data_IF_191031267178
#
_entry.id   IF_191031267178
#
_cell.length_a   1.000
_cell.length_b   1.000
_cell.length_c   1.000
_cell.angle_alpha   90.00
_cell.angle_beta   90.00
_cell.angle_gamma   90.00
#
_symmetry.space_group_name_H-M   'P 1'
#
loop_
_entity.id
_entity.type
_entity.pdbx_description
1 polymer ?
#
# COMPACT_ATOMS: atom_id res chain seq x y z
N UNK A 1 6.58 7.60 -29.68
CA UNK A 1 6.01 6.06 -30.09
C UNK A 1 6.41 6.40 -27.82
N UNK A 2 5.00 5.47 -27.46
CA UNK A 2 5.31 4.84 -26.13
C UNK A 2 6.58 4.34 -25.64
N UNK A 3 7.38 4.70 -24.58
CA UNK A 3 8.62 4.05 -24.50
C UNK A 3 8.23 2.68 -23.65
N UNK A 4 9.05 1.44 -23.86
CA UNK A 4 8.92 0.56 -22.95
C UNK A 4 8.93 0.58 -21.96
N UNK A 5 8.05 -0.30 -20.82
CA UNK A 5 7.79 -0.43 -19.76
C UNK A 5 6.90 0.04 -19.67
N UNK A 6 5.99 1.07 -20.06
CA UNK A 6 4.63 1.90 -19.98
C UNK A 6 3.38 1.31 -20.84
N UNK A 7 2.43 1.16 -19.70
CA UNK A 7 1.20 0.61 -20.59
C UNK A 7 0.50 1.93 -21.64
N UNK A 8 0.76 3.27 -21.05
CA UNK A 8 0.47 3.75 -22.57
C UNK A 8 -0.61 4.67 -22.26
N UNK A 9 -1.65 4.38 -20.93
CA UNK A 9 -2.72 5.20 -20.75
C UNK A 9 -2.81 5.47 -19.21
N UNK A 10 -3.95 6.36 -19.13
CA UNK A 10 -4.08 6.80 -17.83
C UNK A 10 -5.74 7.10 -17.19
N UNK A 11 -6.14 6.22 -16.19
CA UNK A 11 -7.55 6.69 -15.88
C UNK A 11 -7.65 8.11 -15.51
N UNK A 12 -8.55 8.98 -15.74
CA UNK A 12 -9.09 10.11 -15.30
C UNK A 12 -10.67 10.42 -15.17
N UNK A 13 -10.45 10.24 -13.62
CA UNK A 13 -11.95 9.76 -12.98
C UNK A 13 -12.85 11.27 -12.26
N UNK A 14 -13.45 11.80 -13.23
CA UNK A 14 -14.30 13.01 -11.69
C UNK A 14 -15.09 12.17 -11.46
N UNK A 15 -15.33 12.21 -10.05
CA UNK A 15 -16.31 10.79 -9.55
C UNK A 15 -17.68 11.41 -9.41
N UNK A 16 -18.02 13.44 -9.44
CA UNK A 16 -18.79 13.93 -9.07
C UNK A 16 -19.70 13.70 -10.50
N UNK A 17 -19.37 14.26 -11.46
CA UNK A 17 -19.74 13.92 -12.90
C UNK A 17 -19.88 12.19 -13.37
N UNK A 18 -19.22 11.54 -12.22
CA UNK A 18 -19.31 10.10 -12.64
C UNK A 18 -18.61 10.21 -14.30
N UNK A 19 -17.54 10.74 -14.37
CA UNK A 19 -17.04 10.40 -15.96
C UNK A 19 -15.40 9.95 -15.80
N UNK A 20 -15.27 8.74 -16.52
CA UNK A 20 -13.98 7.83 -17.03
C UNK A 20 -13.38 8.43 -17.99
N UNK A 21 -12.17 8.84 -17.87
CA UNK A 21 -11.56 8.76 -19.40
C UNK A 21 -10.51 8.35 -19.47
N UNK A 22 -9.76 8.39 -20.36
CA UNK A 22 -8.60 7.51 -21.05
C UNK A 22 -7.50 9.05 -21.41
N UNK A 23 -6.54 9.14 -20.75
CA UNK A 23 -5.84 10.27 -21.19
C UNK A 23 -4.97 9.48 -21.61
N UNK A 24 -3.71 10.76 -22.10
CA UNK A 24 -2.18 9.91 -22.11
C UNK A 24 -1.38 11.46 -21.83
N UNK A 25 -0.01 11.11 -21.62
CA UNK A 25 1.39 12.05 -21.64
C UNK A 25 2.41 12.09 -22.60
N UNK A 26 2.24 13.42 -23.49
CA UNK A 26 3.87 13.32 -24.04
C UNK A 26 4.99 12.75 -23.35
N UNK A 27 5.47 12.36 -24.63
CA UNK A 27 7.30 11.14 -24.24
C UNK A 27 7.93 12.55 -23.57
N UNK A 28 7.75 13.52 -23.73
CA UNK A 28 8.89 13.92 -22.95
C UNK A 28 8.55 14.31 -21.33
N UNK A 29 7.36 14.48 -21.27
CA UNK A 29 6.81 14.18 -19.94
C UNK A 29 7.32 12.94 -19.23
N UNK A 30 6.65 12.07 -20.12
CA UNK A 30 7.12 10.67 -19.55
C UNK A 30 8.74 10.69 -19.11
N UNK A 31 10.09 11.10 -20.21
CA UNK A 31 11.32 11.06 -20.12
C UNK A 31 12.13 12.11 -18.61
N UNK A 32 11.00 13.01 -18.32
CA UNK A 32 11.23 14.12 -17.37
C UNK A 32 10.72 13.83 -16.28
N UNK A 33 9.80 12.72 -15.89
CA UNK A 33 9.06 12.25 -14.31
C UNK A 33 9.05 11.07 -14.36
N UNK A 34 9.77 10.03 -15.25
CA UNK A 34 9.16 9.24 -15.66
C UNK A 34 8.09 8.23 -14.91
N UNK A 35 7.80 8.26 -13.75
CA UNK A 35 6.22 7.24 -13.04
C UNK A 35 6.40 7.77 -11.44
N UNK A 36 5.45 6.64 -11.27
CA UNK A 36 5.13 6.96 -9.66
C UNK A 36 5.16 8.08 -9.19
N UNK A 37 5.73 8.46 -8.37
CA UNK A 37 5.93 10.05 -7.31
C UNK A 37 6.49 10.64 -7.92
N UNK A 38 7.15 11.07 -9.18
CA UNK A 38 7.47 12.16 -10.16
C UNK A 38 6.47 12.53 -11.12
N UNK A 39 5.52 11.90 -11.91
CA UNK A 39 4.36 11.98 -12.80
C UNK A 39 3.18 12.39 -11.12
N UNK A 40 3.69 11.98 -10.26
CA UNK A 40 1.89 12.14 -9.58
C UNK A 40 2.18 14.05 -9.14
N UNK A 41 3.98 14.11 -8.73
CA UNK A 41 4.30 15.46 -8.73
C UNK A 41 3.90 16.26 -9.99
N UNK A 42 4.10 15.93 -11.03
CA UNK A 42 3.96 16.69 -12.28
C UNK A 42 2.16 16.57 -12.65
N UNK A 43 1.63 15.72 -12.25
CA UNK A 43 0.08 15.93 -12.15
C UNK A 43 -0.85 17.01 -11.53
N UNK A 44 -0.10 17.01 -9.68
CA UNK A 44 -0.29 18.10 -8.66
C UNK A 44 -0.10 19.38 -9.20
N UNK A 45 1.08 19.44 -9.70
CA UNK A 45 1.57 20.77 -10.78
C UNK A 45 0.78 21.28 -11.44
N UNK A 46 0.58 20.75 -12.35
CA UNK A 46 -0.42 21.01 -13.44
C UNK A 46 -1.86 21.68 -12.90
N UNK A 47 -2.69 20.54 -12.19
CA UNK A 47 -3.95 21.01 -11.65
C UNK A 47 -3.78 21.61 -10.54
N UNK A 48 -3.13 21.89 -9.58
CA UNK A 48 -3.79 22.57 -8.38
C UNK A 48 -2.30 23.27 -7.86
N UNK A 49 -1.11 23.84 -8.34
CA UNK A 49 -0.41 24.56 -8.30
C UNK A 49 -0.89 25.92 -8.25
N UNK A 50 -1.71 26.16 -8.63
CA UNK A 50 -1.88 27.75 -8.62
C UNK A 50 -3.01 28.13 -7.19
N UNK A 51 -3.65 26.74 -7.02
CA UNK A 51 -4.82 26.93 -5.65
C UNK A 51 -4.15 26.13 -4.62
N UNK A 52 -2.64 26.04 -4.36
CA UNK A 52 -2.12 24.98 -3.64
C UNK A 52 -2.14 25.32 -1.89
N UNK A 53 -1.84 26.94 -1.88
CA UNK A 53 -2.19 27.31 -0.73
C UNK A 53 -3.32 27.05 0.07
N UNK A 54 -4.52 27.68 -0.98
CA UNK A 54 -5.52 27.79 -0.38
C UNK A 54 -6.93 26.35 -0.17
N UNK A 55 -6.21 25.52 -1.15
CA UNK A 55 -7.09 23.95 -0.96
C UNK A 55 -6.65 23.32 0.25
N UNK A 56 -7.83 23.00 0.87
CA UNK A 56 -7.37 21.74 1.95
C UNK A 56 -7.54 20.49 1.42
N UNK A 57 -6.07 19.42 2.12
CA UNK A 57 -5.87 17.80 1.68
C UNK A 57 -7.32 17.06 1.76
N UNK A 58 -8.38 17.71 2.39
CA UNK A 58 -9.46 17.29 2.12
C UNK A 58 -10.70 17.12 1.02
N UNK A 59 -10.13 18.42 0.53
CA UNK A 59 -11.23 19.22 -0.96
C UNK A 59 -11.32 17.80 -2.42
N UNK A 60 -12.71 17.97 -2.85
CA UNK A 60 -13.05 17.26 -3.52
C UNK A 60 -12.38 17.58 -4.73
N UNK A 61 -11.58 18.86 -4.72
CA UNK A 61 -10.17 19.63 -6.31
C UNK A 61 -9.31 18.54 -5.47
N UNK A 62 -8.59 18.51 -4.93
CA UNK A 62 -7.28 17.46 -4.60
C UNK A 62 -7.42 16.34 -5.26
N UNK A 63 -6.27 16.13 -6.40
CA UNK A 63 -5.81 14.58 -7.16
C UNK A 63 -5.66 13.62 -6.26
N UNK A 64 -5.97 12.58 -5.93
CA UNK A 64 -5.67 11.53 -5.56
C UNK A 64 -5.34 10.54 -6.38
N UNK A 65 -4.08 10.49 -6.43
CA UNK A 65 -2.84 9.37 -7.67
C UNK A 65 -2.72 8.48 -7.38
N UNK A 66 -2.98 7.13 -8.18
CA UNK A 66 -2.09 5.79 -7.75
C UNK A 66 -1.20 6.10 -9.70
N UNK A 67 0.05 5.82 -9.16
CA UNK A 67 0.61 6.05 -10.21
C UNK A 67 1.75 4.48 -10.48
N UNK A 68 2.07 3.97 -11.07
CA UNK A 68 2.77 2.81 -11.47
C UNK A 68 4.27 3.58 -12.05
N UNK A 69 5.49 3.09 -12.45
CA UNK A 69 6.71 3.28 -12.87
C UNK A 69 6.81 2.14 -13.97
N UNK A 70 7.65 2.72 -15.03
CA UNK A 70 7.95 1.96 -16.09
C UNK A 70 8.89 0.59 -15.93
N UNK A 71 9.34 0.55 -14.72
CA UNK A 71 10.07 -0.76 -13.82
C UNK A 71 8.88 -1.52 -13.02
N UNK A 72 7.91 -0.82 -13.38
CA UNK A 72 6.71 -1.78 -11.88
C UNK A 72 6.66 -3.01 -12.79
N UNK A 73 6.09 -4.03 -12.39
CA UNK A 73 6.62 -5.61 -12.65
C UNK A 73 7.71 -6.37 -12.74
N UNK A 74 8.36 -5.12 -13.53
CA UNK A 74 10.15 -5.77 -14.38
C UNK A 74 10.90 -5.88 -13.27
N UNK A 75 11.19 -4.85 -12.16
CA UNK A 75 12.85 -4.89 -11.04
C UNK A 75 11.20 -5.61 -10.15
N UNK A 76 11.97 -6.37 -9.36
CA UNK A 76 11.83 -7.13 -8.04
C UNK A 76 10.75 -6.33 -7.17
N UNK A 77 10.30 -7.11 -6.99
CA UNK A 77 9.14 -6.06 -5.34
C UNK A 77 7.78 -4.86 -6.16
N UNK A 78 7.14 -5.05 -7.16
CA UNK A 78 6.29 -4.46 -7.79
C UNK A 78 5.69 -3.48 -7.21
N UNK A 79 6.09 -1.39 -6.88
CA UNK A 79 5.31 -1.06 -6.45
C UNK A 79 4.44 0.02 -7.25
N UNK A 80 3.46 0.45 -6.42
CA UNK A 80 2.68 1.61 -6.69
C UNK A 80 3.05 2.99 -5.64
N UNK A 81 2.90 4.31 -5.99
CA UNK A 81 2.64 5.32 -5.26
C UNK A 81 1.57 5.88 -5.23
N UNK A 82 0.77 6.22 -4.41
CA UNK A 82 -0.27 7.10 -3.64
C UNK A 82 -0.02 8.13 -3.59
N UNK A 83 -0.48 9.24 -4.14
CA UNK A 83 -0.14 11.07 -3.47
C UNK A 83 -1.02 11.56 -4.12
N UNK A 84 -1.20 12.72 -3.61
CA UNK A 84 -2.09 14.10 -3.68
C UNK A 84 -1.12 14.84 -2.81
N UNK A 85 -2.31 16.77 -2.28
CA UNK A 85 -1.76 17.03 -1.07
C UNK A 85 -2.46 16.23 0.14
N UNK A 86 -0.94 16.24 1.36
CA UNK A 86 -1.46 15.78 2.13
C UNK A 86 -1.99 16.31 3.19
N UNK A 87 -3.06 15.95 3.80
CA UNK A 87 -4.02 16.38 4.67
C UNK A 87 -3.23 16.51 6.11
N UNK A 88 -1.91 15.66 6.29
CA UNK A 88 -1.14 15.76 7.50
C UNK A 88 -0.10 16.77 7.21
N UNK A 89 0.70 16.71 5.98
CA UNK A 89 1.77 17.55 6.20
C UNK A 89 1.03 19.13 5.36
N UNK A 90 0.59 19.13 4.66
CA UNK A 90 -0.20 20.34 3.44
C UNK A 90 0.75 20.04 2.04
N UNK A 91 1.92 19.10 2.16
CA UNK A 91 2.95 18.89 1.26
C UNK A 91 2.94 17.44 0.25
N UNK A 92 3.10 17.21 -0.77
CA UNK A 92 3.69 15.72 -1.39
C UNK A 92 4.35 14.84 -0.94
N UNK A 93 3.78 13.74 -0.13
CA UNK A 93 4.69 12.72 0.52
C UNK A 93 5.07 11.63 -0.73
N UNK A 94 3.81 11.13 -1.50
CA UNK A 94 3.91 10.46 -2.35
C UNK A 94 4.05 8.88 -1.87
N UNK A 95 3.40 8.17 -1.18
CA UNK A 95 3.32 7.11 -0.14
C UNK A 95 3.59 6.02 -1.49
N UNK A 96 4.44 4.91 -0.94
CA UNK A 96 4.41 4.02 -1.95
C UNK A 96 4.45 2.14 -1.28
N UNK A 97 3.64 1.21 -1.90
CA UNK A 97 3.22 0.36 -1.41
C UNK A 97 3.58 -0.67 -2.51
N UNK A 98 3.84 -2.03 -2.09
CA UNK A 98 4.38 -3.30 -2.92
C UNK A 98 3.03 -4.25 -3.33
N UNK A 99 2.54 -4.47 -4.15
CA UNK A 99 0.86 -4.70 -4.15
C UNK A 99 0.94 -5.32 -5.36
N UNK A 100 0.05 -6.49 -5.75
CA UNK A 100 -0.20 -7.23 -6.91
C UNK A 100 -1.27 -6.40 -7.74
N UNK A 101 -1.55 -5.24 -7.36
CA UNK A 101 -2.54 -4.04 -7.74
C UNK A 101 -1.70 -3.47 -9.05
N UNK A 102 -0.68 -2.95 -8.48
CA UNK A 102 0.30 -2.39 -9.68
C UNK A 102 0.85 -2.86 -10.73
N UNK A 103 0.89 -4.49 -10.80
CA UNK A 103 0.88 -5.29 -11.79
C UNK A 103 -0.33 -5.44 -12.57
N UNK A 104 -1.26 -5.90 -11.80
CA UNK A 104 -2.64 -6.08 -13.02
C UNK A 104 -2.63 -4.66 -12.94
N UNK A 105 -2.92 -3.36 -12.92
CA UNK A 105 -3.47 -2.19 -13.63
C UNK A 105 -2.36 -2.06 -14.66
N UNK A 106 -1.17 -2.48 -14.60
CA UNK A 106 -0.40 -2.43 -16.05
C UNK A 106 -1.12 -3.50 -17.09
N UNK A 107 -1.53 -4.58 -16.79
CA UNK A 107 -1.74 -5.69 -17.09
C UNK A 107 -3.35 -5.26 -17.78
N UNK A 108 -3.97 -4.31 -17.58
CA UNK A 108 -4.85 -3.77 -17.89
C UNK A 108 -4.56 -2.84 -19.04
N UNK A 109 -3.35 -2.15 -19.13
CA UNK A 109 -3.07 -1.05 -20.15
C UNK A 109 -2.82 0.42 -19.68
N UNK A 110 -3.01 0.50 -17.98
CA UNK A 110 -3.03 1.53 -17.55
C UNK A 110 -1.47 1.87 -16.66
N UNK A 111 -1.15 3.13 -17.08
CA UNK A 111 0.11 3.51 -16.29
C UNK A 111 -0.38 4.11 -14.57
N UNK A 112 -1.96 4.69 -14.67
CA UNK A 112 -1.85 4.83 -13.42
C UNK A 112 -3.31 5.75 -13.94
N UNK A 113 -4.16 6.39 -11.80
CA UNK A 113 -5.42 6.46 -11.90
C UNK A 113 -5.56 7.78 -11.59
N UNK A 114 -6.42 8.30 -11.92
CA UNK A 114 -6.40 10.29 -10.85
C UNK A 114 -7.62 10.56 -10.83
N UNK A 115 -8.29 10.50 -9.63
CA UNK A 115 -9.43 10.57 -8.98
C UNK A 115 -9.45 12.23 -8.72
N UNK A 116 -10.45 12.63 -8.72
CA UNK A 116 -11.09 14.15 -8.72
C UNK A 116 -12.68 14.52 -8.12
N UNK A 117 -12.77 15.47 -7.83
CA UNK A 117 -14.39 15.18 -7.01
C UNK A 117 -14.64 14.14 -5.79
N UNK A 118 -16.32 14.14 -5.64
CA UNK A 118 -16.47 13.33 -4.30
C UNK A 118 -17.81 12.30 -4.96
N UNK A 119 -17.38 10.57 -5.17
CA UNK A 119 -19.06 9.90 -5.03
C UNK A 119 -20.33 10.59 -4.11
N UNK A 120 -21.16 10.84 -4.40
CA UNK A 120 -22.48 10.83 -3.39
C UNK A 120 -22.63 9.92 -2.45
N UNK A 121 -21.78 8.29 -2.82
CA UNK A 121 -22.30 6.91 -2.06
C UNK A 121 -20.86 5.98 -2.31
N UNK A 122 -21.01 5.89 -1.48
CA UNK A 122 -19.51 5.09 -1.34
C UNK A 122 -19.23 3.58 -2.60
N UNK A 123 -18.34 4.05 -3.03
CA UNK A 123 -17.57 3.10 -4.61
C UNK A 123 -16.21 2.86 -4.55
N UNK A 124 -16.51 1.59 -5.37
CA UNK A 124 -14.88 1.24 -5.54
C UNK A 124 -14.99 0.67 -6.81
N UNK A 125 -13.16 1.26 -7.56
CA UNK A 125 -13.13 1.38 -8.79
C UNK A 125 -12.60 -0.15 -9.40
N UNK A 126 -13.23 -0.45 -9.99
CA UNK A 126 -13.00 -1.84 -11.10
C UNK A 126 -12.23 -1.85 -12.48
N UNK A 127 -11.36 -2.64 -12.32
CA UNK A 127 -10.42 -2.33 -14.13
C UNK A 127 -10.13 -3.74 -14.27
N UNK A 128 -10.53 -4.18 -15.33
CA UNK A 128 -10.44 -5.74 -16.03
C UNK A 128 -10.49 -5.48 -17.64
N UNK A 129 -9.76 -6.14 -18.35
CA UNK A 129 -10.09 -6.36 -19.35
C UNK A 129 -11.05 -5.56 -20.05
N UNK A 130 -12.28 -5.57 -19.78
CA UNK A 130 -13.74 -4.80 -20.09
C UNK A 130 -13.65 -3.61 -20.01
N UNK A 131 -12.93 -2.82 -18.96
CA UNK A 131 -12.41 -1.58 -19.06
C UNK A 131 -12.63 -1.01 -17.55
N UNK A 132 -12.53 -0.11 -17.30
CA UNK A 132 -12.96 0.55 -16.08
C UNK A 132 -14.84 1.03 -15.51
N UNK A 133 -14.71 0.34 -14.30
CA UNK A 133 -15.94 0.64 -14.01
C UNK A 133 -16.53 1.47 -12.82
N UNK A 134 -17.04 2.09 -11.73
CA UNK A 134 -16.87 2.47 -10.76
C UNK A 134 -18.58 1.19 -10.45
N UNK A 135 -18.33 0.77 -8.78
CA UNK A 135 -19.31 0.02 -8.51
C UNK A 135 -19.60 0.54 -6.94
N UNK A 136 -20.90 -0.02 -6.70
CA UNK A 136 -21.62 -0.05 -5.35
C UNK A 136 -20.98 -0.14 -4.33
N UNK A 137 -20.42 0.62 -3.00
CA UNK A 137 -19.43 -0.27 -2.05
C UNK A 137 -19.86 -0.03 -0.92
N UNK A 138 -21.25 0.11 -0.67
CA UNK A 138 -22.41 0.73 0.25
C UNK A 138 -22.15 -0.81 1.58
N UNK A 139 -22.30 -1.85 1.01
CA UNK A 139 -22.30 -3.24 2.04
C UNK A 139 -20.51 -3.43 2.53
N UNK A 140 -19.55 -2.56 1.95
CA UNK A 140 -18.23 -2.79 2.22
C UNK A 140 -17.74 -1.54 3.16
N UNK A 141 -18.20 -0.63 3.29
CA UNK A 141 -18.68 0.86 3.83
C UNK A 141 -18.45 0.14 5.68
N UNK A 142 -17.10 0.55 6.77
CA UNK A 142 -18.00 0.42 7.82
C UNK A 142 -16.76 -0.91 8.29
N UNK A 143 -16.57 -1.89 7.26
CA UNK A 143 -15.75 -2.82 7.10
C UNK A 143 -14.05 -3.28 7.92
N UNK A 144 -13.69 -3.56 8.63
CA UNK A 144 -12.74 -3.47 8.96
C UNK A 144 -11.58 -4.07 7.50
N UNK A 145 -10.74 -4.26 7.45
CA UNK A 145 -9.28 -4.17 6.25
C UNK A 145 -9.18 -5.44 5.73
N UNK A 146 -9.44 -6.59 6.78
CA UNK A 146 -9.24 -8.13 5.94
C UNK A 146 -10.45 -8.26 6.07
N UNK A 147 -11.54 -8.03 6.33
CA UNK A 147 -13.30 -8.26 5.81
C UNK A 147 -13.66 -8.23 4.71
N UNK A 148 -12.82 -6.49 4.61
CA UNK A 148 -13.01 -5.98 3.46
C UNK A 148 -12.45 -6.99 1.97
N UNK A 149 -11.08 -6.98 2.24
CA UNK A 149 -10.27 -7.77 1.32
C UNK A 149 -11.07 -9.33 1.19
N UNK A 150 -11.62 -9.70 2.07
CA UNK A 150 -12.15 -11.28 1.67
C UNK A 150 -13.21 -10.68 1.04
N UNK A 151 -13.80 -10.20 1.57
CA UNK A 151 -15.29 -9.91 0.76
C UNK A 151 -15.18 -9.73 -0.83
N UNK A 152 -14.05 -8.39 -1.15
CA UNK A 152 -13.86 -7.67 -2.35
C UNK A 152 -13.19 -8.79 -3.29
N UNK A 153 -12.22 -9.96 -2.83
CA UNK A 153 -11.92 -11.06 -3.63
C UNK A 153 -12.66 -12.10 -3.73
N UNK A 154 -13.81 -11.71 -2.96
CA UNK A 154 -15.03 -13.04 -3.64
C UNK A 154 -16.06 -12.88 -4.32
N UNK A 155 -16.26 -11.66 -4.35
CA UNK A 155 -17.44 -10.99 -5.24
C UNK A 155 -16.75 -10.24 -6.39
N UNK A 156 -15.68 -9.73 -6.53
CA UNK A 156 -14.93 -9.93 -7.97
C UNK A 156 -14.30 -10.74 -8.72
N UNK A 157 -14.30 -11.79 -8.29
CA UNK A 157 -13.90 -13.43 -9.15
C UNK A 157 -15.45 -13.44 -9.40
N UNK A 158 -16.90 -13.54 -8.21
CA UNK A 158 -17.94 -14.47 -8.92
C UNK A 158 -18.26 -13.51 -10.47
N UNK A 159 -17.87 -12.00 -9.91
CA UNK A 159 -18.61 -10.98 -11.15
C UNK A 159 -17.98 -11.57 -12.48
N UNK A 160 -16.20 -11.68 -12.14
CA UNK A 160 -15.76 -12.21 -13.31
C UNK A 160 -16.15 -13.98 -14.13
N UNK A 161 -16.30 -14.81 -13.42
CA UNK A 161 -16.47 -15.79 -13.37
C UNK A 161 -18.10 -15.67 -14.16
N UNK A 162 -19.07 -14.64 -13.79
CA UNK A 162 -19.82 -14.57 -14.31
C UNK A 162 -20.15 -14.13 -15.94
N UNK A 163 -19.72 -13.65 -15.45
CA UNK A 163 -19.03 -12.63 -17.26
C UNK A 163 -18.06 -13.03 -18.14
N UNK A 164 -17.18 -13.84 -17.48
CA UNK A 164 -16.31 -14.75 -18.48
C UNK A 164 -16.59 -16.38 -18.30
N UNK A 165 -17.15 -16.71 -18.40
CA UNK A 165 -17.81 -18.28 -17.73
C UNK A 165 -17.05 -19.44 -18.41
N UNK A 166 -15.85 -18.84 -19.35
CA UNK A 166 -15.24 -19.79 -20.32
C UNK A 166 -13.68 -19.74 -19.44
N UNK A 167 -13.76 -18.54 -18.78
CA UNK A 167 -11.98 -18.90 -18.26
C UNK A 167 -12.44 -19.43 -16.77
N UNK A 168 -11.40 -20.13 -16.87
CA UNK A 168 -11.42 -21.32 -15.56
C UNK A 168 -11.29 -20.24 -14.17
N UNK A 169 -10.29 -20.84 -12.83
CA UNK A 169 -10.49 -20.42 -12.19
C UNK A 169 -9.96 -18.90 -11.84
N UNK A 170 -10.38 -17.68 -11.54
CA UNK A 170 -10.15 -16.43 -11.26
C UNK A 170 -8.63 -16.62 -9.70
N UNK A 171 -7.58 -16.35 -10.00
CA UNK A 171 -6.45 -16.01 -8.96
C UNK A 171 -7.09 -14.49 -8.06
N UNK A 172 -6.88 -14.37 -7.20
CA UNK A 172 -7.53 -13.21 -6.50
C UNK A 172 -6.69 -11.75 -7.23
N UNK A 173 -7.79 -11.20 -7.68
CA UNK A 173 -7.35 -9.53 -8.01
C UNK A 173 -6.19 -8.77 -7.33
N UNK A 174 -5.52 -7.23 -7.51
CA UNK A 174 -4.77 -6.89 -7.27
C UNK A 174 -5.81 -6.12 -6.23
N UNK A 175 -5.48 -5.42 -5.53
CA UNK A 175 -6.52 -4.46 -4.93
C UNK A 175 -5.46 -3.41 -3.85
N UNK A 176 -6.38 -2.32 -3.60
CA UNK A 176 -5.99 -1.02 -2.39
C UNK A 176 -7.36 -0.78 -2.15
N UNK A 177 -7.48 -0.75 -0.69
CA UNK A 177 -8.41 -0.79 -0.44
C UNK A 177 -8.37 0.30 1.20
N UNK A 178 -9.77 0.87 1.80
CA UNK A 178 -9.64 1.46 2.68
C UNK A 178 -10.31 1.08 4.34
N UNK A 179 -9.83 0.90 5.35
CA UNK A 179 -10.10 0.41 6.29
C UNK A 179 -10.75 1.81 7.35
N UNK A 180 -11.61 1.61 8.63
CA UNK A 180 -12.58 2.85 8.93
C UNK A 180 -12.09 4.33 9.38
N UNK A 181 -10.43 3.74 9.55
CA UNK A 181 -9.72 5.27 9.96
C UNK A 181 -9.80 5.81 8.70
N UNK A 182 -9.72 5.49 7.28
CA UNK A 182 -9.91 6.56 6.13
C UNK A 182 -11.43 6.69 6.00
N UNK A 183 -12.83 5.63 6.17
CA UNK A 183 -13.71 6.39 5.75
C UNK A 183 -14.07 7.09 6.94
N UNK A 184 -13.29 7.66 7.84
CA UNK A 184 -13.69 8.23 8.93
C UNK A 184 -12.73 10.01 9.18
N UNK A 185 -12.06 9.93 8.25
CA UNK A 185 -10.80 10.58 7.49
C UNK A 185 -9.98 11.13 8.58
N UNK A 186 -9.15 9.99 9.49
CA UNK A 186 -8.00 10.22 10.62
C UNK A 186 -7.11 10.85 9.60
N UNK A 187 -6.24 11.89 9.94
CA UNK A 187 -5.32 12.40 9.27
C UNK A 187 -4.33 11.37 8.97
N UNK A 188 -3.96 10.49 9.77
CA UNK A 188 -2.60 9.13 9.83
C UNK A 188 -3.40 7.91 9.29
N UNK A 189 -4.59 7.83 8.26
CA UNK A 189 -5.15 6.89 8.01
C UNK A 189 -4.63 6.37 6.71
N UNK A 190 -4.05 5.21 6.50
CA UNK A 190 -3.48 4.42 5.23
C UNK A 190 -4.44 4.43 4.28
N UNK A 191 -3.74 4.28 2.73
CA UNK A 191 -4.74 2.94 1.53
C UNK A 191 -3.71 1.73 2.11
N UNK A 192 -4.47 0.98 2.32
CA UNK A 192 -4.42 -0.70 2.81
C UNK A 192 -3.93 -1.78 1.37
N UNK A 193 -3.26 -2.82 1.50
CA UNK A 193 -2.62 -3.32 0.38
C UNK A 193 -2.99 -4.91 0.90
N UNK A 194 -3.06 -5.87 0.64
CA UNK A 194 -3.09 -7.06 1.34
C UNK A 194 -3.59 -7.24 2.78
N UNK A 195 -3.25 -8.22 3.41
CA UNK A 195 -4.03 -7.63 4.86
C UNK A 195 -2.74 -6.98 6.00
N UNK A 196 -1.71 -6.37 5.46
CA UNK A 196 -0.64 -6.03 6.38
C UNK A 196 0.13 -4.63 5.62
N UNK A 197 0.13 -4.39 4.57
CA UNK A 197 0.46 -3.70 3.57
C UNK A 197 0.27 -2.19 3.67
N UNK A 198 1.16 -1.45 3.03
CA UNK A 198 -0.12 0.31 2.73
C UNK A 198 0.54 0.85 2.14
N UNK A 199 0.45 1.97 1.32
CA UNK A 199 0.72 3.20 1.47
C UNK A 199 0.44 4.22 2.89
N UNK A 200 1.41 3.69 3.77
CA UNK A 200 1.38 3.81 5.37
C UNK A 200 1.60 5.44 5.48
N UNK A 201 2.12 6.64 4.36
CA UNK A 201 2.64 8.10 4.44
C UNK A 201 1.59 8.99 3.81
N UNK A 202 1.26 10.05 4.95
CA UNK A 202 0.78 11.12 3.75
C UNK A 202 -0.62 11.42 3.99
N UNK A 203 -1.32 10.45 4.98
CA UNK A 203 -2.83 10.75 5.26
C UNK A 203 -3.82 10.41 3.75
N UNK A 204 -2.68 9.58 2.71
CA UNK A 204 -3.81 9.51 1.43
C UNK A 204 -5.09 8.92 1.60
N UNK A 205 -5.12 7.75 2.85
CA UNK A 205 -6.79 7.14 3.22
C UNK A 205 -7.69 7.79 3.44
N UNK A 206 -7.22 9.12 4.29
CA UNK A 206 -8.13 10.52 4.13
C UNK A 206 -8.13 10.59 3.28
N UNK A 207 -7.51 10.97 2.42
CA UNK A 207 -8.37 11.54 0.94
C UNK A 207 -8.92 10.90 0.08
N UNK A 208 -8.73 9.53 0.18
CA UNK A 208 -9.82 8.44 -0.97
C UNK A 208 -10.73 8.63 -0.20
N UNK A 209 -11.14 8.72 1.68
CA UNK A 209 -12.31 8.81 2.26
C UNK A 209 -12.92 9.49 2.12
N UNK A 210 -12.26 11.00 1.86
CA UNK A 210 -13.65 11.94 1.58
C UNK A 210 -14.19 12.14 0.20
N UNK A 211 -13.32 11.59 -0.64
CA UNK A 211 -14.13 11.05 -1.71
C UNK A 211 -15.30 10.00 -2.17
N UNK A 212 -15.32 9.21 -1.07
CA UNK A 212 -16.31 8.14 -0.92
C UNK A 212 -15.54 6.64 -1.59
N UNK A 213 -14.31 6.78 -1.99
CA UNK A 213 -13.62 5.52 -2.48
C UNK A 213 -13.58 4.61 -1.56
N UNK A 214 -13.70 3.26 -1.46
CA UNK A 214 -13.61 2.46 -0.63
C UNK A 214 -12.30 1.50 -1.00
N UNK A 215 -12.29 0.96 -2.29
CA UNK A 215 -11.28 0.59 -3.11
C UNK A 215 -10.84 1.18 -4.50
N UNK A 216 -9.62 0.30 -4.93
CA UNK A 216 -9.28 0.59 -6.00
C UNK A 216 -8.80 -0.99 -6.50
N UNK A 217 -9.28 -1.78 -7.57
CA UNK A 217 -9.22 -3.21 -7.94
C UNK A 217 -9.16 -3.57 -9.57
N UNK A 218 -7.72 -4.28 -9.80
CA UNK A 218 -7.82 -4.61 -11.18
C UNK A 218 -7.24 -5.76 -11.06
N UNK A 219 -7.85 -6.51 -12.43
CA UNK A 219 -7.82 -7.85 -12.53
C UNK A 219 -7.64 -8.07 -14.29
N UNK A 220 -6.53 -8.37 -14.89
CA UNK A 220 -6.31 -8.51 -16.23
C UNK A 220 -5.90 -10.08 -16.57
N UNK A 221 -6.02 -10.67 -17.55
CA UNK A 221 -5.22 -11.56 -18.54
C UNK A 221 -4.31 -11.20 -19.78
N UNK A 222 -4.18 -10.14 -20.06
CA UNK A 222 -3.43 -9.55 -20.90
C UNK A 222 -1.97 -9.49 -20.59
N UNK A 223 -0.92 -9.43 -21.24
CA UNK A 223 0.43 -9.53 -21.00
C UNK A 223 0.73 -8.31 -20.54
N UNK A 224 2.25 -8.22 -19.98
CA UNK A 224 2.66 -6.97 -19.21
C UNK A 224 3.31 -6.28 -20.39
N UNK A 225 3.40 -5.01 -19.99
CA UNK A 225 4.07 -4.19 -21.38
C UNK A 225 4.92 -4.28 -22.22
N UNK A 226 5.23 -3.90 -23.31
CA UNK A 226 6.30 -4.64 -23.73
C UNK A 226 7.84 -3.91 -23.55
N UNK A 227 8.69 -4.81 -23.39
CA UNK A 227 9.84 -4.51 -22.58
C UNK A 227 11.08 -4.26 -24.01
N UNK A 228 11.41 -3.02 -24.32
CA UNK A 228 12.45 -2.57 -25.20
C UNK A 228 13.69 -3.43 -25.51
N UNK A 229 14.36 -3.65 -24.79
CA UNK A 229 15.48 -4.72 -24.37
C UNK A 229 15.48 -5.57 -23.74
N UNK A 230 14.69 -6.80 -24.16
CA UNK A 230 14.34 -7.85 -22.93
C UNK A 230 15.49 -8.57 -23.02
N UNK A 231 16.71 -8.80 -23.88
CA UNK A 231 18.13 -9.99 -23.10
C UNK A 231 18.86 -9.15 -22.59
N UNK A 232 18.71 -7.83 -22.22
CA UNK A 232 19.34 -6.44 -21.28
C UNK A 232 18.66 -7.18 -19.92
N UNK A 233 17.37 -6.68 -20.15
CA UNK A 233 16.50 -6.67 -18.46
C UNK A 233 16.76 -8.08 -18.46
N UNK A 234 16.68 -9.24 -18.65
CA UNK A 234 16.55 -10.23 -18.16
C UNK A 234 18.24 -10.67 -17.60
N UNK A 235 19.30 -10.25 -18.24
CA UNK A 235 20.67 -10.04 -17.84
C UNK A 235 20.90 -8.91 -16.43
N UNK A 236 20.52 -8.00 -16.23
CA UNK A 236 20.00 -7.29 -15.28
C UNK A 236 19.24 -7.85 -13.99
N UNK A 237 18.13 -8.43 -14.23
CA UNK A 237 17.17 -8.79 -13.57
C UNK A 237 17.82 -9.92 -12.82
N UNK A 238 19.04 -10.96 -13.59
CA UNK A 238 19.50 -12.03 -13.32
C UNK A 238 20.55 -10.90 -11.86
N UNK A 239 21.26 -10.26 -12.45
CA UNK A 239 22.23 -9.61 -11.23
C UNK A 239 21.61 -8.90 -10.12
N UNK A 240 20.36 -8.27 -10.33
CA UNK A 240 19.59 -8.01 -9.12
C UNK A 240 19.17 -8.96 -8.23
N UNK A 241 18.54 -10.21 -8.76
CA UNK A 241 17.91 -11.45 -7.63
C UNK A 241 19.51 -12.15 -7.21
N UNK A 242 20.74 -12.18 -7.33
CA UNK A 242 21.87 -12.73 -7.56
C UNK A 242 21.99 -11.49 -5.71
N UNK A 243 22.24 -10.40 -6.04
CA UNK A 243 22.33 -9.35 -4.84
C UNK A 243 21.24 -9.51 -4.03
N UNK A 244 20.10 -9.37 -4.26
CA UNK A 244 18.74 -9.87 -3.21
C UNK A 244 18.75 -10.96 -2.25
N UNK A 245 19.07 -11.96 -3.42
CA UNK A 245 19.08 -13.58 -2.41
C UNK A 245 20.59 -13.18 -1.32
N UNK A 246 21.43 -12.33 -1.65
CA UNK A 246 22.71 -12.56 -0.25
C UNK A 246 22.06 -12.06 1.29
N UNK A 247 21.10 -10.87 1.15
CA UNK A 247 20.93 -10.02 2.00
C UNK A 247 20.04 -11.15 3.28
N UNK A 248 20.76 -11.98 4.20
CA UNK A 248 20.61 -13.03 4.70
C UNK A 248 19.85 -12.03 6.10
N UNK A 249 19.59 -11.18 6.37
CA UNK A 249 19.29 -11.06 7.49
C UNK A 249 17.75 -10.55 7.39
N UNK A 250 17.73 -9.72 6.15
CA UNK A 250 16.22 -9.42 5.65
C UNK A 250 15.47 -10.50 5.20
N UNK A 251 16.11 -11.80 4.71
CA UNK A 251 15.60 -12.78 4.24
C UNK A 251 15.14 -13.60 5.51
N UNK A 252 15.79 -13.63 6.54
CA UNK A 252 15.17 -14.83 7.46
C UNK A 252 14.30 -13.69 8.57
N UNK A 253 14.72 -12.46 8.76
CA UNK A 253 13.94 -11.76 9.83
C UNK A 253 12.95 -10.67 9.67
N UNK A 254 13.35 -10.01 8.31
CA UNK A 254 12.43 -9.02 7.88
C UNK A 254 13.30 -8.17 8.62
N UNK A 255 12.75 -6.34 8.51
CA UNK A 255 13.05 -5.74 9.03
C UNK A 255 13.24 -5.58 10.66
N UNK A 256 12.09 -6.09 10.93
CA UNK A 256 12.21 -6.84 12.38
C UNK A 256 13.66 -7.87 12.71
N UNK A 257 14.26 -7.77 12.30
CA UNK A 257 15.72 -8.36 13.03
C UNK A 257 16.82 -6.89 13.64
N UNK A 258 16.19 -5.85 13.98
CA UNK A 258 16.26 -4.19 14.07
C UNK A 258 15.98 -4.24 15.67
N UNK A 259 14.86 -5.02 16.00
CA UNK A 259 13.90 -4.50 16.90
C UNK A 259 14.88 -4.49 18.34
N UNK A 260 15.80 -5.54 19.03
CA UNK A 260 16.42 -4.68 19.84
C UNK A 260 17.64 -4.76 20.25
N UNK A 261 17.97 -4.35 18.53
CA UNK A 261 19.36 -3.61 18.33
C UNK A 261 19.63 -1.97 18.12
N UNK A 262 18.51 -1.49 17.89
CA UNK A 262 18.17 -0.57 17.99
C UNK A 262 17.92 0.51 19.31
N UNK A 263 17.43 0.16 20.24
CA UNK A 263 17.40 0.41 21.28
C UNK A 263 19.03 -0.10 22.21
N UNK A 264 19.08 -1.33 22.15
CA UNK A 264 20.35 -1.87 22.98
C UNK A 264 21.24 -1.35 22.38
N UNK A 265 21.88 -1.64 21.20
CA UNK A 265 22.85 -1.26 20.27
C UNK A 265 23.32 -0.12 19.75
N UNK A 266 22.46 0.51 18.99
CA UNK A 266 22.31 1.95 19.00
C UNK A 266 21.43 3.48 20.08
N UNK A 267 21.14 3.03 20.72
CA UNK A 267 20.10 4.21 21.28
C UNK A 267 19.41 5.25 20.49
N UNK A 268 18.68 4.16 20.03
CA UNK A 268 18.34 4.84 18.64
C UNK A 268 16.46 4.54 18.79
N UNK A 269 15.92 3.68 19.53
CA UNK A 269 14.64 3.51 19.44
C UNK A 269 13.52 4.17 20.03
N UNK A 270 12.31 4.43 19.93
CA UNK A 270 11.44 5.58 20.48
C UNK A 270 10.69 4.37 21.99
N UNK A 271 11.39 4.94 23.20
CA UNK A 271 10.59 4.71 24.45
C UNK A 271 10.11 5.61 24.85
N UNK A 272 8.62 5.34 25.47
CA UNK A 272 7.40 6.67 25.79
C UNK A 272 7.43 7.67 24.91
N UNK A 273 7.13 8.04 23.61
CA UNK A 273 7.25 8.70 23.25
C UNK A 273 8.65 10.13 22.86
N UNK A 274 9.64 8.57 23.00
CA UNK A 274 11.05 9.39 23.02
C UNK A 274 11.62 10.53 24.13
N UNK A 275 10.70 9.76 25.64
CA UNK A 275 11.33 10.05 26.37
C UNK A 275 12.74 9.33 26.78
N UNK A 276 12.67 8.50 26.30
CA UNK A 276 14.31 7.66 26.53
C UNK A 276 14.62 7.03 24.83
N UNK A 277 15.46 6.78 24.39
CA UNK A 277 16.10 5.81 23.45
C UNK A 277 16.81 4.26 23.59
N UNK A 278 16.63 4.56 24.58
CA UNK A 278 17.68 3.04 25.42
C UNK A 278 17.06 2.22 25.86
N UNK A 279 17.07 0.82 25.43
CA UNK A 279 16.47 -0.03 26.89
C UNK A 279 17.68 -1.61 26.36
N UNK A 280 17.70 -2.55 27.65
CA UNK A 280 18.24 -3.97 27.24
C UNK A 280 16.98 -5.29 27.26
N UNK A 281 15.52 -4.95 27.14
CA UNK A 281 15.03 -5.57 27.04
C UNK A 281 14.79 -6.61 26.22
N UNK A 282 15.58 -7.64 26.22
CA UNK A 282 15.41 -8.50 24.67
C UNK A 282 14.04 -9.37 25.10
N UNK A 283 13.25 -9.32 24.86
CA UNK A 283 11.66 -9.26 25.10
C UNK A 283 12.02 -9.08 23.60
N UNK A 284 11.93 -7.78 23.12
CA UNK A 284 11.54 -7.02 21.90
C UNK A 284 12.11 -7.83 20.80
N UNK A 285 13.42 -8.53 21.15
CA UNK A 285 13.92 -9.65 19.97
C UNK A 285 13.41 -10.52 18.88
N UNK A 286 14.00 -9.93 17.62
CA UNK A 286 13.09 -10.85 16.86
C UNK A 286 13.13 -12.52 16.57
N UNK A 287 14.03 -12.51 17.59
CA UNK A 287 13.77 -14.71 17.85
C UNK A 287 12.15 -15.00 18.61
N UNK A 288 12.23 -13.80 19.35
CA UNK A 288 10.83 -14.02 19.90
C UNK A 288 9.38 -13.92 19.19
N UNK A 289 9.35 -13.55 18.70
CA UNK A 289 8.32 -13.23 17.18
C UNK A 289 7.91 -14.07 16.77
N UNK A 290 9.88 -14.80 16.03
CA UNK A 290 9.64 -15.92 15.23
C UNK A 290 9.10 -17.45 15.91
N UNK A 291 9.42 -17.24 17.34
CA UNK A 291 9.63 -18.49 18.01
C UNK A 291 7.94 -18.37 18.18
N UNK A 292 7.36 -17.44 18.37
CA UNK A 292 5.61 -17.70 19.18
C UNK A 292 4.79 -17.72 18.58
N UNK A 293 4.93 -16.26 17.17
CA UNK A 293 4.19 -16.02 16.07
C UNK A 293 3.92 -16.49 14.46
N UNK A 294 5.05 -16.59 14.24
CA UNK A 294 5.55 -16.61 12.74
C UNK A 294 4.52 -17.70 12.41
N UNK A 295 3.69 -17.85 11.26
CA UNK A 295 2.84 -18.89 10.69
C UNK A 295 3.57 -18.95 9.28
N UNK A 296 3.82 -18.21 8.40
CA UNK A 296 4.36 -17.87 6.97
C UNK A 296 5.77 -17.07 7.20
N UNK A 297 6.87 -17.82 7.56
CA UNK A 297 8.50 -17.31 7.26
C UNK A 297 9.03 -17.08 5.88
N UNK A 298 8.69 -17.09 4.86
CA UNK A 298 8.54 -17.00 3.44
C UNK A 298 7.15 -15.90 2.88
N UNK A 299 7.49 -14.65 2.73
CA UNK A 299 7.07 -14.17 1.86
C UNK A 299 7.26 -12.97 1.29
N UNK A 300 7.52 -12.46 0.30
CA UNK A 300 7.79 -11.89 -0.90
C UNK A 300 6.66 -11.28 -1.83
N UNK A 301 6.65 -10.02 -1.75
CA UNK A 301 6.22 -8.98 -3.00
C UNK A 301 6.30 -9.71 -3.94
N UNK A 302 5.69 -9.35 -5.17
CA UNK A 302 5.43 -9.67 -6.63
C UNK A 302 7.19 -9.96 -7.03
N UNK A 303 7.44 -10.90 -7.81
CA UNK A 303 9.16 -10.69 -8.45
C UNK A 303 10.05 -10.42 -7.54
N UNK A 304 10.05 -10.55 -6.11
CA UNK A 304 10.97 -10.17 -4.91
C UNK A 304 12.28 -11.80 -4.64
N UNK A 305 13.15 -12.05 -4.87
CA UNK A 305 13.36 -12.71 -3.83
C UNK A 305 14.16 -12.30 -2.52
N UNK A 306 13.80 -11.29 -2.31
CA UNK A 306 14.30 -11.07 -0.15
C UNK A 306 13.29 -11.51 0.41
N UNK A 307 12.33 -11.72 0.09
CA UNK A 307 11.27 -12.40 1.16
C UNK A 307 11.25 -12.10 2.64
N UNK A 308 11.22 -10.66 2.37
CA UNK A 308 11.06 -10.00 3.68
C UNK A 308 10.48 -9.86 4.72
N UNK A 309 8.98 -10.19 4.33
CA UNK A 309 8.05 -10.18 5.11
C UNK A 309 7.66 -11.21 6.04
N UNK A 310 6.83 -11.47 6.93
CA UNK A 310 6.69 -12.84 7.60
C UNK A 310 5.11 -12.57 8.09
N UNK A 311 4.43 -13.72 8.41
CA UNK A 311 2.70 -13.40 9.12
C UNK A 311 3.11 -13.88 10.38
N UNK A 312 2.84 -12.90 11.54
CA UNK A 312 2.61 -13.38 12.41
C UNK A 312 0.70 -14.02 12.52
N UNK A 313 0.56 -14.65 13.45
CA UNK A 313 -0.69 -14.95 13.80
C UNK A 313 -0.65 -15.51 15.42
N UNK A 314 -1.50 -14.89 16.36
CA UNK A 314 -1.81 -14.79 17.48
C UNK A 314 -2.68 -16.42 17.76
N UNK A 315 -1.99 -17.53 18.29
CA UNK A 315 -3.15 -18.68 18.01
C UNK A 315 -3.95 -19.24 18.90
N UNK A 316 -3.58 -18.31 20.65
CA UNK A 316 -4.01 -18.37 21.72
C UNK A 316 -4.11 -17.30 22.95
N UNK A 317 -5.00 -17.14 23.58
CA UNK A 317 -4.83 -16.34 24.43
C UNK A 317 -6.08 -14.95 24.28
N UNK A 318 -6.31 -14.29 24.88
CA UNK A 318 -7.23 -13.16 25.18
C UNK A 318 -7.18 -12.37 23.00
N UNK A 319 -6.04 -12.61 22.25
CA UNK A 319 -6.36 -11.79 21.18
C UNK A 319 -6.08 -12.84 20.19
N UNK A 320 -6.07 -14.26 20.19
CA UNK A 320 -6.30 -15.58 19.47
C UNK A 320 -7.23 -14.69 17.92
N UNK A 321 -6.58 -15.34 16.93
CA UNK A 321 -7.16 -14.46 15.92
C UNK A 321 -6.42 -13.26 14.86
N UNK A 322 -5.68 -12.96 15.76
CA UNK A 322 -5.13 -11.90 14.94
C UNK A 322 -4.03 -12.19 14.11
N UNK A 323 -3.51 -11.11 13.03
CA UNK A 323 -2.81 -11.60 11.76
C UNK A 323 -2.73 -9.91 11.53
N UNK A 324 -1.17 -10.10 11.15
CA UNK A 324 -0.56 -8.89 10.42
C UNK A 324 0.79 -9.51 10.05
N UNK A 325 2.18 -8.35 9.66
CA UNK A 325 3.02 -9.07 8.98
C UNK A 325 3.87 -9.29 10.70
N UNK A 326 5.22 -9.71 11.00
CA UNK A 326 5.82 -9.14 11.81
C UNK A 326 5.55 -7.57 12.11
N UNK A 327 5.22 -7.24 13.34
CA UNK A 327 5.51 -5.40 13.14
C UNK A 327 7.02 -5.56 12.41
N UNK A 328 6.97 -4.71 11.75
CA UNK A 328 8.03 -4.51 11.02
C UNK A 328 8.89 -3.72 11.90
N UNK A 329 10.25 -3.14 11.97
CA UNK A 329 11.14 -2.62 12.78
C UNK A 329 9.67 -0.63 13.09
N UNK A 330 9.89 -0.52 12.73
CA UNK A 330 8.69 0.31 12.49
C UNK A 330 7.71 0.29 13.20
N UNK A 331 6.71 -0.49 13.48
CA UNK A 331 6.19 -1.74 14.10
C UNK A 331 5.93 -1.79 15.55
N UNK A 332 7.21 -2.63 15.56
CA UNK A 332 7.63 -2.85 16.59
C UNK A 332 8.01 -1.73 17.67
N UNK A 333 8.40 -0.71 17.10
CA UNK A 333 9.08 0.04 17.75
C UNK A 333 7.98 1.41 18.38
N UNK A 334 7.54 1.74 17.20
CA UNK A 334 6.09 2.33 17.64
C UNK A 334 4.75 2.03 18.40
N UNK A 335 4.22 0.41 17.72
CA UNK A 335 3.36 0.07 18.16
C UNK A 335 3.64 -0.99 19.42
N UNK A 336 5.19 -0.39 20.21
CA UNK A 336 5.53 -1.58 21.50
C UNK A 336 6.44 -0.61 22.44
N UNK A 337 7.61 -0.38 22.06
CA UNK A 337 8.54 0.53 23.20
C UNK A 337 8.03 1.98 22.64
N UNK A 338 7.53 2.50 22.16
CA UNK A 338 7.06 3.85 22.14
C UNK A 338 5.96 3.62 22.79
N UNK A 339 5.65 3.22 23.25
CA UNK A 339 3.73 2.89 24.31
C UNK A 339 4.32 2.58 25.99
N UNK A 340 6.02 2.01 25.65
CA UNK A 340 6.65 1.58 26.66
C UNK A 340 5.86 -0.47 26.85
N UNK A 341 5.45 -0.40 25.77
CA UNK A 341 5.58 -2.23 25.78
C UNK A 341 6.25 -2.88 25.19
N UNK A 342 7.03 -3.91 25.79
CA UNK A 342 7.81 -4.74 25.91
C UNK A 342 7.95 -6.35 25.52
N UNK A 343 6.43 -7.02 25.27
CA UNK A 343 5.38 -8.24 25.41
C UNK A 343 5.18 -7.74 23.82
N UNK A 344 5.96 -8.88 23.28
CA UNK A 344 5.97 -9.08 21.75
C UNK A 344 4.23 -9.40 21.37
N UNK A 345 3.53 -10.30 22.37
CA UNK A 345 2.23 -10.43 22.49
C UNK A 345 1.38 -9.24 21.96
N UNK A 346 1.14 -8.53 23.00
CA UNK A 346 0.72 -6.86 23.12
C UNK A 346 1.02 -6.21 21.74
N UNK A 347 2.54 -6.25 21.59
CA UNK A 347 2.92 -5.55 20.27
C UNK A 347 2.26 -6.33 19.16
N UNK A 348 2.57 -7.21 18.53
CA UNK A 348 1.57 -7.72 17.14
C UNK A 348 0.03 -7.26 17.35
N UNK A 349 -0.81 -7.52 18.58
CA UNK A 349 -2.06 -7.08 19.18
C UNK A 349 -2.30 -5.61 18.36
N UNK A 350 -1.60 -5.01 19.11
CA UNK A 350 -1.72 -3.22 18.24
C UNK A 350 -1.33 -3.24 17.14
N UNK A 351 -0.18 -3.63 16.52
CA UNK A 351 -0.38 -3.84 15.06
C UNK A 351 -1.43 -4.30 13.98
N UNK A 352 -1.95 -5.51 14.30
CA UNK A 352 -3.24 -5.84 13.83
C UNK A 352 -4.13 -4.86 13.86
N UNK A 353 -4.26 -4.50 14.90
CA UNK A 353 -5.74 -3.13 14.98
C UNK A 353 -5.09 -2.19 14.33
N UNK A 354 -3.84 -1.60 14.20
CA UNK A 354 -3.36 -0.62 12.87
C UNK A 354 -3.74 -1.29 11.57
N UNK A 355 -3.49 -2.58 11.32
CA UNK A 355 -4.12 -3.19 10.02
C UNK A 355 -5.28 -3.03 9.37
N UNK A 356 -6.04 -3.33 10.67
CA UNK A 356 -7.48 -3.83 10.45
C UNK A 356 -8.43 -2.46 10.38
N UNK A 357 -7.64 -1.54 11.37
CA UNK A 357 -8.37 -0.21 11.03
C UNK A 357 -8.01 0.55 9.99
N UNK A 358 -6.56 0.44 9.24
CA UNK A 358 -6.33 1.25 8.10
C UNK A 358 -5.38 2.77 8.35
N UNK A 359 -4.59 2.40 9.99
CA UNK A 359 -3.56 3.47 10.38
C UNK A 359 -2.70 3.54 9.96
N UNK A 360 -1.67 3.84 9.59
CA UNK A 360 -0.33 4.22 9.69
C UNK A 360 0.55 3.42 11.06
N UNK A 361 1.08 2.71 10.90
CA UNK A 361 1.72 1.90 11.88
C UNK A 361 2.89 2.50 12.60
N UNK A 362 2.98 3.65 11.85
CA UNK A 362 4.32 4.81 12.52
C UNK A 362 3.22 6.21 13.32
N UNK A 363 2.39 6.48 12.73
CA UNK A 363 1.78 7.76 12.80
C UNK A 363 0.52 7.98 14.02
N UNK A 364 0.58 6.53 13.49
CA UNK A 364 -1.22 6.25 14.32
C UNK A 364 -0.56 5.89 15.95
N UNK A 365 0.64 5.16 16.00
CA UNK A 365 0.55 4.82 17.34
C UNK A 365 1.46 5.26 18.18
N UNK A 366 2.29 6.36 17.35
CA UNK A 366 2.87 7.53 17.67
C UNK A 366 1.78 8.98 18.50
N UNK A 367 0.95 8.91 17.42
CA UNK A 367 -0.09 9.91 18.38
C UNK A 367 -0.91 9.29 19.67
N UNK A 368 -0.73 7.59 19.73
CA UNK A 368 -0.66 7.25 20.92
C UNK A 368 -0.12 7.63 22.00
N UNK A 369 0.90 7.07 21.71
CA UNK A 369 2.23 7.26 22.40
C UNK A 369 2.18 9.16 23.01
N UNK A 370 2.05 9.77 22.21
CA UNK A 370 1.63 11.18 22.43
C UNK A 370 0.55 12.19 23.70
N UNK A 371 -0.46 10.64 23.92
CA UNK A 371 -1.59 11.04 24.25
C UNK A 371 -1.54 10.68 25.74
N UNK A 372 -0.73 9.10 25.83
CA UNK A 372 -0.01 8.29 27.22
C UNK A 372 0.71 9.31 27.87
#
# INVERSE_FOLDING_TARGET
>A
MIPGGYAGKWLDIDLTNNKIEDITFPYETLEQFFGGRGMATKILWDRVADKWTDMDGLDPENPLIFATGPMTGIYPGARICVSGKSPVSNGVVGSTAATEFAVEIKNTGYDGIIFTGKSPEPVYLLVTDDGPELVDAKHLWGLDGETTLIKLNKEVKETLTKRHPNVGLWKAPGSMYLGPAGENMVRNACVMTKICHAAGYGGYGSVMGSKNIKAVVAKSRNMFPKVDAPEAAKLLWRKAHAELIKVSDFRRWGTGHLGFGAGAGTSSEPVRNWQEEWHNETAIGVNRYMDRFWVKTKWADFNCTTNCMKVSCIKTGPYKGDITDVPDYELQAYCGTNLGIFDPESNVHISTLMDKLGHSGINGPNTLGYAA
#
